data_IF_672060822349
#
_entry.id   IF_672060822349
#
_cell.length_a   1.000
_cell.length_b   1.000
_cell.length_c   1.000
_cell.angle_alpha   90.00
_cell.angle_beta   90.00
_cell.angle_gamma   90.00
#
_symmetry.space_group_name_H-M   'P 1'
#
loop_
_entity.id
_entity.type
_entity.pdbx_description
1 polymer ?
#
# COMPACT_ATOMS: atom_id res chain seq x y z
N UNK A 1 3.56 -20.98 17.30
CA UNK A 1 4.24 -19.79 16.61
C UNK A 1 3.77 -18.13 17.28
N UNK A 2 4.43 -17.51 16.85
CA UNK A 2 4.10 -16.22 17.92
C UNK A 2 3.00 -15.58 17.35
N UNK A 3 3.27 -15.63 15.75
CA UNK A 3 2.27 -15.00 15.13
C UNK A 3 0.73 -15.56 14.95
N UNK A 4 0.73 -16.53 15.05
CA UNK A 4 -0.58 -18.01 15.45
C UNK A 4 -0.91 -17.54 16.70
N UNK A 5 -0.43 -17.22 17.86
CA UNK A 5 -0.54 -17.34 19.02
C UNK A 5 -1.29 -15.88 19.65
N UNK A 6 -0.53 -14.54 18.54
CA UNK A 6 -1.28 -13.50 18.63
C UNK A 6 -2.34 -12.93 18.42
N UNK A 7 -2.81 -14.01 16.55
CA UNK A 7 -3.86 -14.32 16.09
C UNK A 7 -5.15 -15.16 16.97
N UNK A 8 -4.83 -15.97 17.44
CA UNK A 8 -5.50 -16.57 18.85
C UNK A 8 -6.15 -15.64 19.66
N UNK A 9 -5.01 -14.87 20.38
CA UNK A 9 -5.46 -14.05 21.32
C UNK A 9 -6.13 -12.31 21.07
N UNK A 10 -6.49 -11.97 19.88
CA UNK A 10 -7.19 -11.15 19.13
C UNK A 10 -8.83 -11.86 18.46
N UNK A 11 -8.87 -13.15 18.77
CA UNK A 11 -10.04 -14.09 17.73
C UNK A 11 -11.01 -13.86 18.63
N UNK A 12 -12.35 -12.92 18.72
CA UNK A 12 -13.39 -12.69 19.25
C UNK A 12 -14.19 -12.54 18.36
N UNK A 13 -15.95 -12.88 19.15
CA UNK A 13 -16.92 -12.80 18.62
C UNK A 13 -17.22 -11.19 18.36
N UNK A 14 -16.58 -10.52 18.93
CA UNK A 14 -16.51 -8.52 18.46
C UNK A 14 -15.48 -8.51 18.51
N UNK A 15 -14.21 -8.82 17.81
CA UNK A 15 -13.12 -7.75 17.53
C UNK A 15 -12.91 -6.80 17.29
N UNK A 16 -13.73 -6.20 16.97
CA UNK A 16 -13.77 -5.14 16.08
C UNK A 16 -14.03 -3.97 18.35
N UNK A 17 -14.71 -4.50 18.88
CA UNK A 17 -14.91 -3.54 20.08
C UNK A 17 -13.73 -3.90 21.22
N UNK A 18 -13.18 -5.09 20.87
CA UNK A 18 -12.06 -5.91 21.53
C UNK A 18 -10.53 -4.58 21.27
N UNK A 19 -10.59 -5.03 20.29
CA UNK A 19 -9.35 -4.21 19.35
C UNK A 19 -9.55 -2.39 19.66
N UNK A 20 -10.73 -2.11 20.07
CA UNK A 20 -11.40 -0.83 20.41
C UNK A 20 -10.54 -0.33 21.67
N UNK A 21 -11.02 -1.33 22.68
CA UNK A 21 -10.12 -1.18 23.88
C UNK A 21 -8.70 -0.93 24.19
N UNK A 22 -7.63 -1.11 23.15
CA UNK A 22 -6.79 -1.27 23.24
C UNK A 22 -5.78 0.12 22.83
N UNK A 23 -7.20 0.62 21.73
CA UNK A 23 -6.88 2.02 21.36
C UNK A 23 -5.96 3.21 22.05
N UNK A 24 -4.57 2.95 21.96
CA UNK A 24 -3.52 3.88 22.82
C UNK A 24 -4.21 5.23 22.83
N UNK A 25 -4.42 5.59 24.29
CA UNK A 25 -4.85 7.22 24.18
C UNK A 25 -6.22 7.76 24.02
N UNK A 26 -6.89 6.65 23.40
CA UNK A 26 -8.41 6.83 23.08
C UNK A 26 -9.03 7.79 24.90
N UNK A 27 -9.62 8.71 24.35
CA UNK A 27 -10.18 9.58 25.41
C UNK A 27 -9.34 10.16 26.56
N UNK A 28 -8.09 10.19 26.00
CA UNK A 28 -7.03 11.35 26.97
C UNK A 28 -7.49 12.85 26.55
N UNK A 29 -7.44 13.59 27.51
CA UNK A 29 -7.86 14.95 27.74
C UNK A 29 -6.39 15.62 27.89
N UNK A 30 -6.30 16.42 26.95
CA UNK A 30 -5.70 17.84 27.03
C UNK A 30 -6.44 19.19 27.36
N UNK A 31 -5.17 20.15 27.01
CA UNK A 31 -5.38 21.39 27.49
C UNK A 31 -5.19 22.36 26.73
N UNK A 32 -6.70 23.19 26.24
CA UNK A 32 -7.04 23.68 25.21
C UNK A 32 -7.01 25.54 25.97
N UNK A 33 -7.00 26.85 25.32
CA UNK A 33 -7.02 27.78 25.97
C UNK A 33 -9.06 28.00 26.31
N UNK A 34 -9.59 26.77 25.79
CA UNK A 34 -10.81 26.21 26.12
C UNK A 34 -11.12 26.00 27.21
N UNK A 35 -10.24 25.41 27.82
CA UNK A 35 -10.25 24.32 29.12
C UNK A 35 -9.70 23.20 28.74
N UNK A 36 -10.30 21.90 29.35
CA UNK A 36 -9.68 20.35 29.51
C UNK A 36 -10.89 20.24 28.12
N UNK A 37 -10.12 19.67 27.09
CA UNK A 37 -10.73 18.93 25.93
C UNK A 37 -10.63 17.44 25.89
N UNK A 38 -11.54 16.15 25.39
CA UNK A 38 -11.05 15.36 24.92
C UNK A 38 -10.52 14.97 23.91
N UNK A 39 -9.41 14.04 23.52
CA UNK A 39 -8.86 13.68 22.10
C UNK A 39 -9.96 13.29 21.47
N UNK A 40 -11.00 13.44 20.23
CA UNK A 40 -11.50 13.02 19.11
C UNK A 40 -10.47 13.04 18.60
N UNK A 41 -10.01 12.01 18.10
CA UNK A 41 -9.25 11.50 16.58
C UNK A 41 -10.02 11.07 15.26
N UNK A 42 -9.56 12.09 14.40
CA UNK A 42 -10.41 11.53 13.64
C UNK A 42 -9.74 11.82 11.70
N UNK A 43 -8.32 11.56 12.15
CA UNK A 43 -7.31 11.70 11.10
C UNK A 43 -6.81 10.22 10.92
N UNK A 44 -7.29 8.78 10.71
CA UNK A 44 -7.07 8.15 10.30
C UNK A 44 -6.69 7.78 8.90
N UNK A 45 -6.86 8.93 8.13
CA UNK A 45 -6.62 8.59 6.65
C UNK A 45 -4.96 9.20 6.47
N UNK A 46 -4.28 10.03 7.39
CA UNK A 46 -3.25 10.48 7.45
C UNK A 46 -2.47 9.06 8.37
N UNK A 47 -2.67 8.41 9.22
CA UNK A 47 -2.04 7.76 9.87
C UNK A 47 -2.83 7.02 11.26
N UNK A 48 -2.74 5.88 11.04
CA UNK A 48 -3.27 5.12 11.99
C UNK A 48 -2.89 4.96 13.72
N UNK A 49 -3.58 4.57 14.72
CA UNK A 49 -3.25 5.22 16.05
C UNK A 49 -2.80 3.64 16.53
N UNK A 50 -1.98 3.31 17.60
CA UNK A 50 -1.28 2.50 18.14
C UNK A 50 -2.38 1.32 18.57
N UNK A 51 -2.45 0.19 19.06
CA UNK A 51 -3.27 -0.42 19.29
C UNK A 51 -2.02 -1.84 20.90
N UNK A 52 -2.45 -1.54 22.08
CA UNK A 52 -1.97 -1.96 22.80
C UNK A 52 -1.43 -3.41 22.68
N UNK A 53 -2.57 -4.34 21.73
CA UNK A 53 -2.01 -5.38 21.68
C UNK A 53 -1.21 -5.64 20.90
N UNK A 54 -0.94 -4.86 19.35
CA UNK A 54 0.14 -5.11 18.72
C UNK A 54 1.63 -4.25 19.19
N UNK A 55 1.39 -3.61 20.10
CA UNK A 55 2.69 -2.82 20.90
C UNK A 55 3.74 -3.80 21.81
N UNK A 56 2.21 -4.72 22.77
CA UNK A 56 2.70 -5.68 24.00
C UNK A 56 3.56 -6.80 23.09
N UNK A 57 2.74 -7.23 21.58
CA UNK A 57 2.98 -8.33 20.98
C UNK A 57 4.63 -7.66 20.79
N UNK A 58 5.24 -6.85 20.31
CA UNK A 58 6.61 -6.42 19.84
C UNK A 58 7.15 -6.58 20.89
N UNK A 59 6.87 -5.77 22.37
CA UNK A 59 7.70 -5.43 23.41
C UNK A 59 7.99 -6.70 23.53
N UNK A 60 6.84 -8.35 23.90
CA UNK A 60 7.16 -9.28 24.79
C UNK A 60 7.46 -10.40 23.94
N UNK A 61 7.00 -10.55 22.41
CA UNK A 61 7.13 -11.55 21.65
C UNK A 61 8.36 -11.32 20.34
N UNK A 62 8.90 -9.95 20.14
CA UNK A 62 9.71 -9.80 19.01
C UNK A 62 10.72 -9.45 19.80
N UNK A 63 11.10 -8.36 20.60
CA UNK A 63 12.17 -7.28 20.71
C UNK A 63 13.06 -8.80 21.86
N UNK A 64 12.82 -9.24 22.99
CA UNK A 64 13.41 -10.47 23.49
C UNK A 64 14.16 -11.61 22.34
N UNK A 65 13.90 -11.39 21.05
CA UNK A 65 14.67 -12.25 20.28
C UNK A 65 15.17 -11.97 19.01
N UNK A 66 14.85 -10.27 18.91
CA UNK A 66 15.75 -9.17 18.14
C UNK A 66 17.17 -9.50 17.95
N UNK A 67 16.90 -9.91 16.17
CA UNK A 67 18.70 -10.24 15.47
C UNK A 67 18.08 -10.08 14.70
N UNK A 68 19.61 -9.85 14.23
CA UNK A 68 19.51 -10.06 12.46
C UNK A 68 19.04 -10.94 11.48
N UNK A 69 18.34 -10.77 10.63
CA UNK A 69 17.28 -12.58 10.09
C UNK A 69 18.48 -12.54 8.43
N UNK A 70 19.65 -12.41 8.64
CA UNK A 70 20.43 -12.67 7.52
C UNK A 70 21.27 -13.98 7.97
N UNK A 71 21.47 -14.53 9.32
CA UNK A 71 21.88 -15.65 9.44
C UNK A 71 20.33 -16.61 10.23
N UNK A 72 20.95 -17.55 10.19
CA UNK A 72 19.81 -18.98 11.32
C UNK A 72 20.88 -19.48 12.11
N UNK A 73 22.29 -19.29 12.22
CA UNK A 73 23.23 -19.63 13.24
C UNK A 73 22.95 -19.78 14.74
N UNK A 74 22.07 -18.88 15.11
CA UNK A 74 21.61 -18.49 16.11
C UNK A 74 20.71 -18.79 16.30
N UNK A 75 20.22 -19.21 17.82
CA UNK A 75 18.26 -19.32 17.78
C UNK A 75 17.41 -17.93 17.41
N UNK A 76 18.07 -16.92 18.15
CA UNK A 76 17.25 -15.68 17.47
C UNK A 76 17.71 -15.03 16.32
N UNK A 77 18.37 -15.66 15.60
CA UNK A 77 18.27 -15.60 13.94
C UNK A 77 17.75 -16.14 13.37
N UNK A 78 17.34 -17.23 13.72
CA UNK A 78 16.71 -18.10 13.14
C UNK A 78 15.42 -18.17 13.31
N UNK A 79 15.27 -17.53 14.62
CA UNK A 79 13.62 -17.30 15.11
C UNK A 79 12.78 -15.85 14.49
N UNK A 80 13.91 -15.01 14.00
CA UNK A 80 13.23 -13.68 13.28
C UNK A 80 13.24 -14.42 11.84
N UNK A 81 14.31 -14.87 11.28
CA UNK A 81 13.89 -15.26 10.11
C UNK A 81 12.60 -15.88 9.67
N UNK A 82 12.36 -16.83 10.36
CA UNK A 82 11.06 -17.48 10.67
C UNK A 82 9.60 -16.95 10.77
N UNK A 83 9.86 -16.05 11.52
CA UNK A 83 8.59 -15.30 12.18
C UNK A 83 8.87 -14.28 10.80
N UNK A 84 9.75 -13.72 9.97
CA UNK A 84 9.27 -12.62 9.28
C UNK A 84 8.84 -13.33 7.68
N UNK A 85 9.24 -14.52 7.39
CA UNK A 85 8.49 -15.71 6.49
C UNK A 85 7.26 -15.90 6.71
N UNK A 86 6.93 -15.88 8.05
CA UNK A 86 5.78 -16.07 8.01
C UNK A 86 4.89 -15.22 7.72
N UNK A 87 5.31 -13.51 8.50
CA UNK A 87 4.65 -12.49 8.33
C UNK A 87 4.27 -12.38 6.74
N UNK A 88 5.41 -12.60 6.41
CA UNK A 88 5.48 -12.36 4.28
C UNK A 88 3.72 -13.78 4.12
N UNK A 89 3.85 -14.79 4.62
CA UNK A 89 2.86 -15.87 4.02
C UNK A 89 1.60 -15.08 5.03
N UNK A 90 1.10 -14.56 5.84
CA UNK A 90 -0.29 -14.17 6.25
C UNK A 90 -0.33 -12.62 5.22
N UNK A 91 0.83 -11.96 5.18
CA UNK A 91 0.38 -10.91 4.15
C UNK A 91 -0.43 -11.38 2.76
N UNK A 92 0.84 -12.34 2.16
CA UNK A 92 0.14 -12.92 0.66
C UNK A 92 -0.99 -13.61 0.83
N UNK A 93 -1.61 -14.04 1.93
CA UNK A 93 -2.92 -14.72 2.13
C UNK A 93 -4.13 -14.08 2.06
N UNK A 94 -3.75 -12.97 3.30
CA UNK A 94 -4.85 -11.56 3.04
C UNK A 94 -5.25 -11.04 1.62
N UNK A 95 -4.25 -10.85 1.35
CA UNK A 95 -4.34 -9.89 -0.09
C UNK A 95 -4.10 -10.64 -1.11
N UNK A 96 -4.84 -12.59 -1.00
CA UNK A 96 -5.30 -13.52 -2.18
C UNK A 96 -3.75 -13.41 -2.94
N UNK A 97 -2.62 -13.14 -2.74
CA UNK A 97 -1.59 -13.58 -3.25
C UNK A 97 -1.31 -15.09 -3.84
N UNK A 98 -1.11 -15.30 -4.77
CA UNK A 98 -1.03 -16.90 -5.77
C UNK A 98 0.79 -17.05 -5.44
N UNK A 99 0.55 -18.95 -6.31
CA UNK A 99 1.94 -18.80 -5.90
C UNK A 99 2.82 -18.56 -7.32
N UNK A 100 1.97 -17.50 -7.91
CA UNK A 100 3.26 -16.66 -9.03
C UNK A 100 3.35 -15.19 -8.74
N UNK A 101 2.45 -14.95 -7.29
CA UNK A 101 2.66 -13.61 -6.73
C UNK A 101 4.04 -13.68 -5.65
N UNK A 102 4.50 -12.26 -5.56
CA UNK A 102 5.64 -12.14 -4.52
C UNK A 102 5.46 -10.82 -3.27
N UNK A 103 5.78 -10.89 -2.13
CA UNK A 103 5.40 -10.02 -1.15
C UNK A 103 6.92 -9.24 -0.90
N UNK A 104 6.99 -8.18 -0.87
CA UNK A 104 8.44 -7.46 -1.08
C UNK A 104 8.25 -6.45 0.21
N UNK A 105 8.87 -6.90 1.58
CA UNK A 105 8.66 -5.62 2.13
C UNK A 105 9.50 -4.35 1.27
N UNK A 106 8.92 -3.19 1.38
CA UNK A 106 9.71 -2.24 1.27
C UNK A 106 10.14 -0.74 2.43
N UNK A 107 10.28 -1.18 3.11
CA UNK A 107 10.14 -0.12 4.34
C UNK A 107 9.55 0.27 5.01
N UNK A 108 9.23 1.84 5.13
CA UNK A 108 7.99 2.52 5.41
C UNK A 108 7.93 3.14 4.03
N UNK A 109 6.02 3.15 4.12
CA UNK A 109 5.03 3.87 3.31
C UNK A 109 5.14 3.18 1.92
N UNK A 110 3.86 3.27 1.13
CA UNK A 110 3.93 3.10 0.27
C UNK A 110 4.95 3.73 -1.01
N UNK A 111 5.03 4.81 -0.57
CA UNK A 111 6.11 5.71 -1.06
C UNK A 111 7.89 5.18 -1.55
N UNK A 112 8.00 4.02 -0.93
CA UNK A 112 8.74 3.26 -0.76
C UNK A 112 8.95 2.13 -1.80
N UNK A 113 7.21 1.52 -1.86
CA UNK A 113 7.27 0.81 -2.76
C UNK A 113 7.27 1.02 -3.72
N UNK A 114 6.90 2.22 -4.02
CA UNK A 114 6.57 2.65 -5.76
C UNK A 114 7.71 3.10 -6.19
N UNK A 115 8.85 3.97 -5.32
CA UNK A 115 10.06 3.90 -5.87
C UNK A 115 10.68 2.48 -6.27
N UNK A 116 10.81 1.31 -5.38
CA UNK A 116 11.17 0.22 -5.95
C UNK A 116 10.55 -0.57 -7.28
N UNK A 117 8.91 -0.46 -7.07
CA UNK A 117 8.59 -0.79 -8.66
C UNK A 117 8.74 -0.17 -9.74
N UNK A 118 9.12 1.35 -9.78
CA UNK A 118 9.36 2.06 -10.66
C UNK A 118 10.90 1.56 -10.91
N UNK A 119 11.75 1.13 -10.26
CA UNK A 119 13.09 0.70 -10.37
C UNK A 119 13.17 -1.01 -10.87
N UNK A 120 12.22 -1.47 -10.42
CA UNK A 120 12.13 -2.54 -11.18
C UNK A 120 11.02 -2.81 -12.26
N UNK A 121 10.45 -1.80 -12.80
CA UNK A 121 10.05 -1.85 -13.84
C UNK A 121 10.83 -1.94 -15.25
N UNK A 122 12.09 -1.44 -15.24
CA UNK A 122 13.47 -1.49 -16.11
C UNK A 122 12.74 -0.06 -16.54
N UNK A 123 12.40 0.63 -16.85
CA UNK A 123 12.09 2.20 -16.81
C UNK A 123 13.72 2.56 -17.81
N UNK A 124 14.00 2.44 -16.69
CA UNK A 124 14.84 3.48 -16.48
C UNK A 124 16.60 2.68 -16.82
N UNK A 125 16.79 1.78 -17.16
CA UNK A 125 17.71 1.08 -18.28
C UNK A 125 16.89 0.23 -19.61
N UNK A 126 16.17 0.95 -19.85
CA UNK A 126 15.54 0.47 -21.75
C UNK A 126 15.95 2.00 -22.82
N UNK A 127 16.80 1.36 -23.71
CA UNK A 127 16.69 2.17 -25.00
C UNK A 127 15.50 3.16 -25.20
N UNK A 128 15.48 4.48 -24.92
CA UNK A 128 14.52 5.51 -24.97
C UNK A 128 14.21 5.64 -26.59
N UNK A 129 15.09 4.99 -27.34
CA UNK A 129 14.08 4.98 -29.00
C UNK A 129 12.57 4.57 -29.03
N UNK A 130 11.69 4.23 -28.21
CA UNK A 130 10.52 4.27 -27.23
C UNK A 130 10.36 4.32 -26.10
N UNK A 131 9.97 5.84 -25.92
CA UNK A 131 9.65 5.99 -24.52
C UNK A 131 8.50 5.77 -23.71
N UNK A 132 8.97 4.57 -22.80
CA UNK A 132 7.73 4.01 -21.85
C UNK A 132 6.42 5.26 -21.82
N UNK A 133 5.37 4.31 -21.60
CA UNK A 133 4.03 5.59 -21.42
C UNK A 133 3.18 5.24 -19.97
N UNK A 134 2.93 6.01 -19.04
CA UNK A 134 2.97 6.26 -17.76
C UNK A 134 1.52 6.50 -17.59
N UNK A 135 0.10 6.40 -17.17
CA UNK A 135 -1.39 6.63 -17.50
C UNK A 135 -0.89 6.39 -15.94
N UNK A 136 -1.90 7.85 -15.26
CA UNK A 136 -2.33 7.96 -13.73
C UNK A 136 -3.83 8.49 -13.67
N UNK A 137 -3.85 8.85 -12.36
CA UNK A 137 -5.45 8.73 -12.33
C UNK A 137 -5.47 10.15 -12.10
N UNK A 138 -6.41 11.30 -12.23
CA UNK A 138 -6.97 12.40 -11.38
C UNK A 138 -6.88 12.92 -10.09
N UNK A 139 -6.71 11.94 -9.38
CA UNK A 139 -6.21 12.39 -7.33
C UNK A 139 -5.06 11.48 -7.26
N UNK A 140 -3.68 11.58 -8.18
CA UNK A 140 -2.87 10.48 -7.08
C UNK A 140 -1.81 11.16 -6.31
N UNK A 141 -1.79 10.78 -5.25
CA UNK A 141 -0.86 11.29 -4.49
C UNK A 141 0.37 11.63 -5.11
N UNK A 142 1.15 12.69 -4.39
CA UNK A 142 2.57 13.25 -5.09
C UNK A 142 3.58 11.86 -5.06
N UNK A 143 3.65 10.74 -3.92
CA UNK A 143 4.12 9.75 -4.36
C UNK A 143 4.10 9.01 -5.26
N UNK A 144 2.90 8.73 -5.97
CA UNK A 144 2.41 7.88 -6.56
C UNK A 144 2.92 8.68 -8.34
N UNK A 145 3.21 10.20 -7.97
CA UNK A 145 3.13 11.21 -9.18
C UNK A 145 4.88 11.13 -9.58
N UNK A 146 6.11 11.74 -8.78
CA UNK A 146 6.79 12.42 -8.65
C UNK A 146 7.82 11.19 -9.33
N UNK A 147 8.11 9.91 -9.13
CA UNK A 147 9.17 8.67 -9.34
C UNK A 147 8.94 8.64 -10.85
N UNK A 148 7.51 8.85 -11.41
CA UNK A 148 7.30 8.28 -12.88
C UNK A 148 7.82 9.83 -13.46
N UNK A 149 7.47 10.95 -13.05
CA UNK A 149 7.94 12.18 -14.05
C UNK A 149 9.47 12.22 -13.50
N UNK A 150 10.04 11.72 -12.66
CA UNK A 150 11.61 11.94 -13.34
C UNK A 150 12.25 10.55 -13.78
N UNK A 151 11.63 9.27 -13.65
CA UNK A 151 12.06 8.39 -14.55
C UNK A 151 12.33 8.14 -15.97
N UNK A 152 11.95 9.78 -16.64
CA UNK A 152 12.08 10.05 -18.08
C UNK A 152 11.13 9.11 -18.91
N UNK A 153 10.16 8.95 -18.41
CA UNK A 153 8.62 8.01 -19.16
C UNK A 153 7.66 9.57 -19.61
N UNK A 154 6.72 8.93 -20.91
CA UNK A 154 6.00 10.10 -20.30
C UNK A 154 4.89 9.93 -19.99
N UNK A 155 4.17 10.83 -19.04
CA UNK A 155 3.17 10.93 -18.18
C UNK A 155 1.97 11.47 -18.50
N UNK A 156 0.98 10.66 -18.54
CA UNK A 156 -0.45 11.23 -18.98
C UNK A 156 -1.53 10.71 -17.87
N UNK A 157 -1.84 12.03 -17.50
CA UNK A 157 -2.93 11.94 -16.39
C UNK A 157 -4.19 12.04 -17.08
N UNK A 158 -5.07 11.21 -16.61
CA UNK A 158 -6.46 10.87 -17.02
C UNK A 158 -7.33 11.41 -16.22
N UNK A 159 -8.50 12.31 -17.01
CA UNK A 159 -9.48 12.91 -16.13
C UNK A 159 -10.48 12.45 -15.37
N UNK A 160 -11.00 12.86 -14.29
CA UNK A 160 -11.87 12.70 -13.81
C UNK A 160 -13.17 11.93 -14.40
N UNK A 161 -14.19 11.30 -14.42
CA UNK A 161 -15.37 10.96 -14.88
C UNK A 161 -16.25 12.39 -14.01
N UNK A 162 -17.34 12.22 -14.59
CA UNK A 162 -18.39 12.94 -13.85
C UNK A 162 -19.12 12.09 -12.52
N UNK A 163 -19.55 10.70 -12.66
CA UNK A 163 -19.53 9.74 -11.60
C UNK A 163 -18.18 10.03 -10.65
N UNK A 164 -17.00 10.47 -10.99
CA UNK A 164 -15.93 10.26 -10.06
C UNK A 164 -14.77 8.94 -10.53
N UNK A 165 -13.97 9.08 -9.81
CA UNK A 165 -12.79 8.50 -10.85
C UNK A 165 -12.10 8.25 -11.91
N UNK A 166 -11.00 7.80 -12.75
CA UNK A 166 -10.51 7.87 -14.46
C UNK A 166 -11.50 7.64 -14.97
N UNK A 167 -11.47 8.22 -16.21
CA UNK A 167 -12.41 8.22 -17.48
C UNK A 167 -11.94 7.57 -17.99
N UNK A 168 -12.96 6.51 -17.67
CA UNK A 168 -12.31 5.35 -18.93
C UNK A 168 -12.20 5.26 -20.22
N UNK A 169 -13.36 6.44 -21.15
CA UNK A 169 -13.37 6.67 -22.79
C UNK A 169 -11.72 7.65 -22.89
N UNK A 170 -11.53 8.52 -21.88
CA UNK A 170 -9.92 8.98 -22.16
C UNK A 170 -8.87 8.32 -21.91
N UNK A 171 -8.79 7.14 -20.89
CA UNK A 171 -8.00 6.22 -20.89
C UNK A 171 -7.59 5.17 -22.26
N UNK A 172 -9.11 4.78 -22.83
CA UNK A 172 -9.07 4.31 -23.85
C UNK A 172 -8.45 4.42 -25.16
N UNK A 173 -8.84 5.63 -24.97
CA UNK A 173 -7.94 6.92 -26.21
C UNK A 173 -6.59 6.75 -26.11
N UNK A 174 -6.43 6.46 -24.85
CA UNK A 174 -4.59 6.96 -24.78
C UNK A 174 -3.88 6.00 -24.98
N UNK A 175 -4.43 5.14 -24.38
CA UNK A 175 -3.92 3.86 -24.81
C UNK A 175 -3.95 3.16 -26.06
N UNK A 176 -5.24 3.78 -26.98
CA UNK A 176 -4.40 3.23 -28.43
C UNK A 176 -4.17 3.98 -28.96
N UNK A 177 -3.34 5.69 -29.01
CA UNK A 177 -2.43 6.49 -29.30
C UNK A 177 -1.37 5.59 -29.06
N UNK A 178 -0.79 4.68 -27.61
CA UNK A 178 0.48 4.34 -27.43
C UNK A 178 0.80 3.29 -28.73
N UNK A 179 2.37 3.69 -28.84
CA UNK A 179 3.61 2.88 -29.91
C UNK A 179 3.12 1.31 -29.57
N UNK A 180 3.13 0.55 -30.69
CA UNK A 180 3.44 -0.37 -31.38
C UNK A 180 4.69 -0.68 -30.06
N UNK A 181 5.01 -2.10 -29.41
CA UNK A 181 5.54 -2.27 -28.56
C UNK A 181 6.54 -0.81 -27.32
N UNK A 182 5.67 -0.54 -27.17
CA UNK A 182 6.16 0.31 -26.29
C UNK A 182 5.91 -0.15 -24.33
N UNK A 183 6.28 0.05 -23.64
CA UNK A 183 5.94 -0.10 -22.33
C UNK A 183 5.11 0.86 -22.01
N UNK A 184 3.77 -0.02 -21.55
CA UNK A 184 2.44 1.14 -20.71
C UNK A 184 2.34 0.59 -19.79
N UNK A 185 2.17 1.22 -19.01
CA UNK A 185 2.10 1.36 -17.14
C UNK A 185 0.64 2.10 -17.05
N UNK A 186 -0.28 1.80 -16.19
CA UNK A 186 -1.69 2.50 -15.30
C UNK A 186 -0.78 2.71 -14.42
N UNK A 187 -1.16 3.41 -13.38
CA UNK A 187 -0.45 3.36 -11.94
C UNK A 187 -1.41 4.59 -11.32
N UNK A 188 -2.41 3.71 -10.59
CA UNK A 188 -3.84 4.14 -10.22
C UNK A 188 -3.96 4.05 -8.72
N UNK A 189 -4.61 5.47 -7.98
CA UNK A 189 -5.01 5.19 -6.67
C UNK A 189 -6.00 4.41 -6.08
N UNK A 190 -6.33 3.25 -5.39
CA UNK A 190 -7.84 2.81 -5.25
C UNK A 190 -8.67 3.74 -4.71
N UNK A 191 -8.24 4.63 -4.04
CA UNK A 191 -9.39 5.33 -3.29
C UNK A 191 -8.55 7.00 -3.19
N UNK A 192 -9.07 8.10 -3.70
CA UNK A 192 -8.86 9.32 -3.40
C UNK A 192 -8.49 9.58 -1.43
N UNK A 193 -7.55 9.99 -1.00
CA UNK A 193 -7.30 10.76 -0.45
C UNK A 193 -7.87 11.99 0.40
N UNK A 194 -8.27 12.65 -0.58
CA UNK A 194 -9.16 14.02 -0.37
C UNK A 194 -10.46 13.61 -0.50
N UNK A 195 -11.47 13.09 -1.12
CA UNK A 195 -12.61 12.98 -1.62
C UNK A 195 -13.36 11.79 -0.64
N UNK A 196 -12.46 10.64 -1.06
CA UNK A 196 -12.63 9.57 -0.22
C UNK A 196 -13.27 8.58 -1.69
N UNK A 197 -13.64 9.00 -3.37
CA UNK A 197 -13.52 8.09 -4.09
C UNK A 197 -13.12 7.13 -4.19
N UNK A 198 -14.02 6.04 -4.42
CA UNK A 198 -13.00 4.56 -4.48
C UNK A 198 -13.20 4.25 -6.39
N UNK A 199 -12.40 3.94 -6.61
CA UNK A 199 -11.85 3.31 -8.61
C UNK A 199 -12.06 1.91 -8.48
N UNK A 200 -12.96 1.97 -9.08
CA UNK A 200 -13.54 0.86 -10.21
C UNK A 200 -12.13 -0.17 -10.59
N UNK A 201 -10.91 -0.54 -10.11
CA UNK A 201 -10.15 -1.46 -9.73
C UNK A 201 -9.94 -2.21 -10.93
N UNK A 202 -11.18 -2.92 -10.99
CA UNK A 202 -11.33 -4.49 -11.79
C UNK A 202 -11.83 -3.44 -13.25
N UNK A 203 -12.57 -2.45 -13.44
CA UNK A 203 -12.79 -1.92 -14.96
C UNK A 203 -11.38 -1.33 -15.68
N UNK A 204 -10.83 -0.26 -14.77
CA UNK A 204 -9.57 0.00 -14.87
C UNK A 204 -8.38 -0.89 -15.34
N UNK A 205 -8.33 -2.37 -14.75
CA UNK A 205 -7.45 -2.86 -14.86
C UNK A 205 -7.50 -3.80 -16.21
N UNK A 206 -9.27 -4.24 -16.24
CA UNK A 206 -9.57 -4.96 -17.56
C UNK A 206 -9.03 -4.15 -18.61
N UNK A 207 -9.35 -3.00 -18.93
CA UNK A 207 -9.44 -1.98 -20.28
C UNK A 207 -7.52 -2.02 -20.22
N UNK A 208 -6.70 -1.62 -19.22
CA UNK A 208 -5.74 -1.77 -19.43
C UNK A 208 -4.87 -3.12 -20.07
N UNK A 209 -5.38 -3.98 -19.58
CA UNK A 209 -5.04 -5.58 -20.21
C UNK A 209 -5.30 -6.11 -21.07
N UNK A 210 -6.46 -5.47 -21.65
CA UNK A 210 -6.92 -5.33 -23.07
C UNK A 210 -5.87 -4.81 -24.25
N UNK A 211 -4.80 -4.03 -23.85
CA UNK A 211 -3.81 -2.98 -24.55
C UNK A 211 -2.82 -3.71 -24.18
N UNK A 212 -2.48 -4.94 -23.29
CA UNK A 212 -1.46 -5.35 -22.60
C UNK A 212 -0.45 -4.49 -21.39
N UNK A 213 -0.79 -3.32 -21.31
CA UNK A 213 -0.36 -2.48 -20.12
C UNK A 213 -0.35 -3.20 -18.67
N UNK A 214 0.83 -2.82 -18.28
CA UNK A 214 0.68 -3.33 -16.73
C UNK A 214 -0.18 -1.94 -15.49
N UNK A 215 -0.65 -3.36 -14.61
CA UNK A 215 -1.43 -2.56 -13.61
C UNK A 215 -1.06 -2.38 -12.58
N UNK A 216 -0.54 -1.16 -12.21
CA UNK A 216 -0.19 -0.68 -10.57
C UNK A 216 -0.97 0.29 -9.72
N UNK A 217 -1.16 -0.19 -8.62
CA UNK A 217 -2.32 0.19 -7.47
C UNK A 217 -1.62 0.68 -6.04
N UNK A 218 -1.98 1.69 -5.88
CA UNK A 218 -1.72 2.46 -4.65
C UNK A 218 -2.81 2.61 -3.86
N UNK A 219 -3.15 1.56 -2.93
CA UNK A 219 -3.83 0.95 -1.68
C UNK A 219 -3.49 1.95 -0.66
N UNK A 220 -2.72 3.13 -0.58
CA UNK A 220 -2.37 3.77 0.72
C UNK A 220 -3.62 4.32 1.23
N UNK A 221 -4.51 4.91 0.21
CA UNK A 221 -5.96 5.46 0.67
C UNK A 221 -7.40 4.55 1.24
N UNK A 222 -6.70 3.37 0.46
CA UNK A 222 -8.23 2.59 0.68
C UNK A 222 -7.67 1.04 1.48
N UNK A 223 -6.59 0.59 1.67
CA UNK A 223 -5.77 -0.40 1.74
C UNK A 223 -6.43 -0.55 3.85
N UNK A 224 -6.03 -1.19 4.25
CA UNK A 224 -6.38 -1.56 6.17
C UNK A 224 -5.71 -0.88 6.80
N UNK A 225 -6.04 -0.41 7.51
CA UNK A 225 -5.04 0.09 8.85
C UNK A 225 -5.52 -0.40 10.07
#
# INVERSE_FOLDING_TARGET
MPLDDFRNTIASNDIIAELRTGLIGEGMKFKTPFGNQTLTYADYTASGRALSQVENFVAEQVLPFYANSHTTASFCGAHMTQMRQQARQIIADLTNAGPDCSVIFTGSGATSAINRLVALSGINNRDHTVRPTILIGPYEHHSNILPWRESGAKVIEIDEADNGGPDLAMLEQELQSCKPGSLIIGSFSIASNVTGIVTDADAVTRLLKQYGALAFWDYAGGGPY
#
